data_IF_175130973201
#
_entry.id   IF_175130973201
#
_cell.length_a   1.000
_cell.length_b   1.000
_cell.length_c   1.000
_cell.angle_alpha   90.00
_cell.angle_beta   90.00
_cell.angle_gamma   90.00
#
_symmetry.space_group_name_H-M   'P 1'
#
loop_
_entity.id
_entity.type
_entity.pdbx_description
1 polymer ?
#
# COMPACT_ATOMS: atom_id res chain seq x y z
N UNK A 1 -2.66 26.40 -5.55
CA UNK A 1 -2.65 24.96 -5.58
C UNK A 1 -3.02 24.94 -6.92
N UNK A 2 -3.02 25.63 -8.44
CA UNK A 2 -2.92 25.21 -9.70
C UNK A 2 -2.13 24.30 -10.26
N UNK A 3 -1.09 24.78 -9.60
CA UNK A 3 0.30 24.51 -10.35
C UNK A 3 0.07 22.20 -10.53
N UNK A 4 -0.13 21.74 -9.48
CA UNK A 4 -0.45 20.38 -9.68
C UNK A 4 -1.39 19.83 -10.51
N UNK A 5 -2.52 21.15 -10.48
CA UNK A 5 -4.00 20.27 -10.82
C UNK A 5 -3.62 20.45 -12.76
N UNK A 6 -2.60 21.33 -12.61
CA UNK A 6 -2.25 21.68 -14.44
C UNK A 6 -0.58 21.03 -14.61
N UNK A 7 -0.54 20.10 -13.83
CA UNK A 7 1.00 19.36 -14.06
C UNK A 7 -0.16 17.78 -14.73
N UNK A 8 -1.17 17.56 -13.66
CA UNK A 8 -1.92 16.40 -13.70
C UNK A 8 -2.74 16.21 -15.47
N UNK A 9 -2.79 17.76 -15.70
CA UNK A 9 -3.45 17.75 -16.79
C UNK A 9 -2.91 17.25 -18.15
N UNK A 10 -1.79 18.47 -17.92
CA UNK A 10 -0.56 17.82 -19.01
C UNK A 10 0.38 17.15 -19.71
N UNK A 11 0.43 16.27 -18.25
CA UNK A 11 1.16 15.16 -18.45
C UNK A 11 0.57 14.16 -17.27
N UNK A 12 -0.73 13.72 -17.60
CA UNK A 12 -1.17 12.98 -16.35
C UNK A 12 -0.23 11.17 -16.33
N UNK A 13 0.45 10.87 -17.74
CA UNK A 13 0.74 9.85 -17.36
C UNK A 13 1.65 9.64 -16.53
N UNK A 14 2.63 10.70 -16.58
CA UNK A 14 4.25 10.89 -15.96
C UNK A 14 3.91 10.81 -14.40
N UNK A 15 3.17 11.96 -14.30
CA UNK A 15 2.72 12.25 -12.80
C UNK A 15 2.00 10.81 -11.54
N UNK A 16 1.04 10.66 -12.75
CA UNK A 16 0.63 8.93 -12.10
C UNK A 16 1.38 8.50 -11.65
N UNK A 17 2.35 7.57 -12.50
CA UNK A 17 3.49 6.87 -12.24
C UNK A 17 3.96 7.33 -11.43
N UNK A 18 4.41 8.00 -11.31
CA UNK A 18 5.19 8.33 -9.88
C UNK A 18 4.58 8.56 -8.48
N UNK A 19 3.53 8.68 -9.04
CA UNK A 19 2.28 8.82 -7.77
C UNK A 19 2.16 7.56 -7.41
N UNK A 20 2.02 6.07 -8.14
CA UNK A 20 1.85 4.53 -7.88
C UNK A 20 2.89 4.18 -7.74
N UNK A 21 3.80 4.82 -8.58
CA UNK A 21 5.49 4.34 -7.69
C UNK A 21 5.40 4.14 -6.50
N UNK A 22 5.73 5.74 -6.41
CA UNK A 22 5.83 6.47 -4.91
C UNK A 22 4.72 5.79 -3.76
N UNK A 23 3.60 5.35 -4.13
CA UNK A 23 2.60 4.71 -3.32
C UNK A 23 3.13 3.17 -2.83
N UNK A 24 3.63 2.44 -3.81
CA UNK A 24 4.05 1.11 -3.76
C UNK A 24 5.53 1.25 -3.07
N UNK A 25 6.30 1.76 -3.24
CA UNK A 25 7.41 2.16 -1.96
C UNK A 25 7.05 2.25 -0.58
N UNK A 26 6.18 3.36 -0.18
CA UNK A 26 5.79 4.07 0.91
C UNK A 26 4.74 2.88 1.79
N UNK A 27 3.75 2.22 0.59
CA UNK A 27 2.66 0.72 1.30
C UNK A 27 3.73 0.67 2.69
N UNK A 28 4.75 -0.03 2.44
CA UNK A 28 5.88 -1.25 3.37
C UNK A 28 6.07 -0.99 4.53
N UNK A 29 6.29 0.60 4.38
CA UNK A 29 6.90 1.36 5.65
C UNK A 29 5.24 1.79 6.54
N UNK A 30 4.67 2.19 5.54
CA UNK A 30 3.34 3.22 6.23
C UNK A 30 1.98 1.41 6.79
N UNK A 31 2.19 0.88 6.46
CA UNK A 31 1.29 -0.33 6.09
C UNK A 31 1.01 -1.21 7.70
N UNK A 32 2.85 -1.91 7.92
CA UNK A 32 2.58 -2.67 9.09
C UNK A 32 2.20 -1.88 9.94
N UNK A 33 3.02 -0.39 10.59
CA UNK A 33 1.75 -0.15 12.01
C UNK A 33 1.04 0.23 12.06
N UNK A 34 0.28 0.42 10.93
CA UNK A 34 -0.96 1.04 10.64
C UNK A 34 -1.73 -0.61 11.49
N UNK A 35 -1.46 -1.46 10.75
CA UNK A 35 -1.83 -3.00 11.08
C UNK A 35 -1.61 -3.47 12.29
N UNK A 36 -0.55 -3.12 13.00
CA UNK A 36 -0.43 -2.95 14.72
C UNK A 36 -1.44 -2.49 15.35
N UNK A 37 -1.46 -0.84 15.17
CA UNK A 37 -2.29 -0.52 15.77
C UNK A 37 -3.59 -0.48 15.44
N UNK A 38 -4.23 -1.11 14.60
CA UNK A 38 -5.40 -1.84 14.29
C UNK A 38 -5.89 -3.11 15.11
N UNK A 39 -5.03 -3.84 15.75
CA UNK A 39 -4.63 -5.16 16.72
C UNK A 39 -4.76 -6.09 15.53
N UNK A 40 -4.12 -6.27 14.37
CA UNK A 40 -3.96 -6.99 13.35
C UNK A 40 -2.46 -7.74 13.87
N UNK A 41 -1.27 -7.13 14.09
CA UNK A 41 -0.12 -7.47 14.44
C UNK A 41 -0.46 -8.83 15.28
N UNK A 42 -0.99 -9.28 16.15
CA UNK A 42 -0.52 -10.31 17.08
C UNK A 42 -1.32 -11.98 15.82
N UNK A 43 -2.42 -11.61 14.91
CA UNK A 43 -2.68 -12.87 14.55
C UNK A 43 -1.27 -13.63 13.32
N UNK A 44 -1.31 -14.45 14.22
CA UNK A 44 -0.17 -15.35 13.01
C UNK A 44 -0.68 -15.89 11.36
N UNK A 45 -0.44 -15.25 10.75
CA UNK A 45 -0.62 -15.68 9.18
C UNK A 45 -0.44 -17.35 9.34
N UNK A 46 -1.01 -17.83 9.01
CA UNK A 46 -1.30 -19.02 8.88
C UNK A 46 -0.27 -19.73 8.02
N UNK A 47 1.33 -20.37 8.90
CA UNK A 47 2.41 -20.75 7.90
C UNK A 47 2.07 -21.79 7.29
N UNK A 48 1.01 -23.18 7.72
CA UNK A 48 0.66 -23.68 7.10
C UNK A 48 -0.78 -23.80 6.79
N UNK A 49 -1.68 -24.71 5.85
CA UNK A 49 -2.66 -24.30 5.74
C UNK A 49 -3.18 -25.50 6.25
N UNK A 50 -4.78 -25.29 7.32
CA UNK A 50 -4.76 -26.33 8.37
C UNK A 50 -4.72 -27.82 7.81
N UNK A 51 -4.19 -28.99 8.86
CA UNK A 51 -4.39 -30.24 8.36
C UNK A 51 -6.08 -30.73 8.06
N UNK A 52 -6.42 -31.27 6.75
CA UNK A 52 -6.87 -32.04 6.36
C UNK A 52 -7.49 -33.04 6.91
N UNK A 53 -8.47 -33.06 7.64
CA UNK A 53 -8.88 -34.70 8.59
C UNK A 53 -9.71 -35.53 7.90
N UNK A 54 -9.11 -36.56 7.40
CA UNK A 54 -8.94 -37.66 6.67
C UNK A 54 -10.18 -38.26 7.59
#
# INVERSE_FOLDING_TARGET
MSWFRTMMHQEPIIMWSFIIGGMGLAMPIVVPPIREAMGYGNQPTPKAPPPVSK
#
